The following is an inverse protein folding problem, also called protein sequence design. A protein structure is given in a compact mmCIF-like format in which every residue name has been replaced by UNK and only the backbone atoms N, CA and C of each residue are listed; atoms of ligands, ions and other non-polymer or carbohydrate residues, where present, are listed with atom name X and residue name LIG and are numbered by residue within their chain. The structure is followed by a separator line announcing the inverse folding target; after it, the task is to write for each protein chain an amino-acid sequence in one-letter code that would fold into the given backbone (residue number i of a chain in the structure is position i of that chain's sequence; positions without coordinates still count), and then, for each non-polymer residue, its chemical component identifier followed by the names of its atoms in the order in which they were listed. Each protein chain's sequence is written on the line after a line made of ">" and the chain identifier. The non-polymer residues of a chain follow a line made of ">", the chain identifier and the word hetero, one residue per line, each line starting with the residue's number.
data_IF_747862098209
#
_entry.id   IF_747862098209
#
_cell.length_a   1.000
_cell.length_b   1.000
_cell.length_c   1.000
_cell.angle_alpha   90.00
_cell.angle_beta   90.00
_cell.angle_gamma   90.00
#
_symmetry.space_group_name_H-M   'P 1'
#
loop_
_entity.id
_entity.type
_entity.pdbx_description
1 polymer ?
#
# COMPACT_ATOMS: atom_id res chain seq x y z
N UNK A 1 17.01 -22.68 -21.82
CA UNK A 1 16.00 -23.85 -22.69
C UNK A 1 14.98 -22.52 -22.85
N UNK A 2 14.96 -21.60 -24.23
CA UNK A 2 14.35 -21.10 -24.32
C UNK A 2 12.39 -21.08 -24.87
N UNK A 3 12.04 -19.96 -24.78
CA UNK A 3 10.25 -19.78 -24.76
C UNK A 3 9.90 -20.66 -26.35
N UNK A 4 10.87 -19.96 -27.33
CA UNK A 4 10.70 -20.27 -29.03
C UNK A 4 10.36 -21.80 -29.26
N UNK A 5 11.12 -22.71 -28.42
CA UNK A 5 11.63 -23.72 -28.53
C UNK A 5 10.13 -24.49 -27.87
N UNK A 6 9.72 -24.18 -27.16
CA UNK A 6 8.26 -24.98 -26.38
C UNK A 6 7.58 -24.63 -27.10
N UNK A 7 7.34 -23.00 -27.52
CA UNK A 7 5.88 -23.02 -28.74
C UNK A 7 5.81 -23.87 -29.75
N UNK A 8 7.38 -24.33 -30.66
CA UNK A 8 7.87 -24.83 -31.72
C UNK A 8 7.12 -26.29 -31.44
N UNK A 9 7.72 -27.01 -30.18
CA UNK A 9 7.49 -28.28 -30.08
C UNK A 9 5.45 -28.69 -29.45
N UNK A 10 5.22 -27.72 -29.01
CA UNK A 10 3.85 -27.61 -28.84
C UNK A 10 2.95 -27.64 -30.00
N UNK A 11 3.21 -26.85 -31.11
CA UNK A 11 2.72 -26.74 -32.31
C UNK A 11 2.98 -28.52 -32.82
N UNK A 12 3.60 -28.55 -32.85
CA UNK A 12 4.38 -30.29 -33.23
C UNK A 12 3.76 -31.45 -32.83
N UNK A 13 3.47 -31.10 -31.09
CA UNK A 13 2.45 -31.85 -30.58
C UNK A 13 1.24 -31.90 -31.15
N UNK A 14 0.42 -30.87 -30.75
CA UNK A 14 -0.67 -30.72 -31.21
C UNK A 14 -1.25 -31.21 -33.06
N UNK A 15 -0.23 -30.91 -33.79
CA UNK A 15 -0.37 -31.43 -34.89
C UNK A 15 -0.33 -32.59 -35.13
N UNK A 16 0.41 -33.48 -34.61
CA UNK A 16 0.55 -35.32 -34.38
C UNK A 16 -0.62 -35.58 -33.32
N UNK A 17 -1.00 -34.91 -32.34
CA UNK A 17 -2.12 -35.34 -31.64
C UNK A 17 -3.53 -35.28 -32.19
N UNK A 18 -3.57 -34.03 -33.38
CA UNK A 18 -4.78 -34.46 -34.46
C UNK A 18 -4.73 -34.97 -35.57
N UNK A 19 -3.57 -35.46 -35.84
CA UNK A 19 -3.45 -37.21 -36.68
C UNK A 19 -3.78 -38.03 -36.21
N UNK A 20 -3.13 -38.45 -35.16
CA UNK A 20 -4.01 -39.24 -34.46
C UNK A 20 -5.13 -39.36 -34.38
N UNK A 21 -6.21 -38.18 -33.79
CA UNK A 21 -7.50 -37.85 -34.18
C UNK A 21 -7.85 -38.37 -35.05
N UNK A 22 -7.55 -37.64 -36.36
CA UNK A 22 -8.26 -38.10 -37.92
C UNK A 22 -8.14 -38.90 -38.29
N UNK A 23 -7.20 -40.06 -37.77
CA UNK A 23 -7.12 -41.21 -38.26
C UNK A 23 -8.00 -42.56 -37.08
N UNK A 24 -8.83 -41.78 -36.98
CA UNK A 24 -10.10 -42.79 -36.35
C UNK A 24 -11.27 -43.15 -37.32
N UNK A 25 -11.32 -44.02 -37.46
CA UNK A 25 -12.43 -44.92 -38.33
C UNK A 25 -13.79 -44.25 -37.74
N UNK A 26 -14.60 -43.52 -38.79
CA UNK A 26 -15.87 -42.62 -38.80
C UNK A 26 -17.30 -43.61 -38.22
N UNK A 27 -16.63 -44.57 -37.52
CA UNK A 27 -17.82 -45.25 -36.96
C UNK A 27 -17.80 -45.30 -35.45
N UNK A 28 -16.67 -44.65 -34.71
CA UNK A 28 -16.66 -44.63 -33.54
C UNK A 28 -16.51 -43.34 -32.97
N UNK A 29 -16.98 -42.33 -33.99
CA UNK A 29 -16.52 -40.98 -32.98
C UNK A 29 -17.43 -41.02 -31.76
N UNK A 30 -16.95 -40.89 -30.70
CA UNK A 30 -17.33 -40.14 -29.34
C UNK A 30 -17.85 -38.60 -29.53
N UNK A 31 -19.24 -39.36 -29.57
CA UNK A 31 -20.48 -37.71 -28.96
C UNK A 31 -20.07 -37.22 -27.84
N UNK A 32 -18.90 -35.97 -28.12
CA UNK A 32 -18.20 -35.61 -26.36
C UNK A 32 -18.14 -34.14 -27.29
N UNK A 33 -18.00 -32.81 -26.14
CA UNK A 33 -17.54 -31.84 -26.47
C UNK A 33 -16.52 -31.50 -24.99
N UNK A 34 -15.33 -30.56 -25.34
CA UNK A 34 -14.34 -30.62 -24.61
C UNK A 34 -14.30 -29.04 -24.54
N UNK A 35 -14.32 -28.63 -23.42
CA UNK A 35 -14.35 -26.85 -22.97
C UNK A 35 -13.40 -26.64 -22.08
N UNK A 36 -13.06 -25.26 -21.49
CA UNK A 36 -12.50 -24.62 -20.70
C UNK A 36 -12.76 -23.66 -19.81
N UNK A 37 -13.08 -23.73 -18.49
CA UNK A 37 -12.82 -22.24 -17.91
C UNK A 37 -11.98 -21.83 -16.65
N UNK A 38 -11.57 -20.32 -16.92
CA UNK A 38 -10.67 -20.07 -16.11
C UNK A 38 -11.25 -18.94 -15.39
N UNK A 39 -10.02 -18.65 -14.16
CA UNK A 39 -10.18 -17.84 -13.27
C UNK A 39 -8.90 -17.39 -12.42
N UNK A 40 -8.70 -16.19 -12.62
CA UNK A 40 -7.37 -15.94 -12.27
C UNK A 40 -6.27 -16.94 -12.70
N UNK A 41 -5.40 -17.87 -12.37
CA UNK A 41 -4.53 -19.03 -12.25
C UNK A 41 -5.17 -20.38 -12.92
N UNK A 42 -6.07 -20.39 -12.33
CA UNK A 42 -7.33 -21.61 -12.12
C UNK A 42 -7.66 -22.05 -12.91
N UNK A 43 -7.27 -23.20 -14.03
CA UNK A 43 -7.55 -23.61 -15.23
C UNK A 43 -8.61 -24.93 -15.19
N UNK A 44 -9.90 -24.79 -15.40
CA UNK A 44 -10.53 -26.19 -15.62
C UNK A 44 -11.12 -26.40 -16.79
N UNK A 45 -10.79 -28.15 -16.97
CA UNK A 45 -11.20 -28.33 -18.42
C UNK A 45 -12.56 -29.50 -18.27
N UNK A 46 -13.41 -29.06 -18.94
CA UNK A 46 -14.47 -29.85 -18.79
C UNK A 46 -14.77 -31.04 -20.29
N UNK A 47 -15.20 -32.20 -19.54
CA UNK A 47 -15.68 -33.74 -20.99
C UNK A 47 -16.69 -33.34 -20.35
N UNK A 48 -18.13 -33.41 -21.50
CA UNK A 48 -18.90 -33.62 -22.33
C UNK A 48 -19.27 -34.41 -22.71
N UNK A 49 -20.23 -35.41 -21.91
CA UNK A 49 -20.74 -36.57 -23.35
C UNK A 49 -22.08 -36.91 -23.01
N UNK A 50 -23.05 -37.59 -23.86
CA UNK A 50 -23.78 -38.23 -23.50
C UNK A 50 -24.20 -39.58 -22.62
N UNK A 51 -25.04 -39.13 -21.60
CA UNK A 51 -24.90 -40.38 -20.55
C UNK A 51 -26.20 -40.39 -19.16
N UNK A 52 -25.67 -40.59 -18.67
CA UNK A 52 -26.62 -40.93 -17.38
C UNK A 52 -27.10 -39.75 -16.00
N UNK A 53 -26.07 -38.74 -16.55
CA UNK A 53 -25.74 -36.94 -15.53
C UNK A 53 -24.63 -37.36 -14.36
N UNK A 54 -23.71 -38.08 -14.77
CA UNK A 54 -22.78 -38.18 -13.49
C UNK A 54 -21.67 -36.64 -14.08
N UNK A 55 -21.92 -36.34 -12.73
CA UNK A 55 -20.61 -34.86 -12.30
C UNK A 55 -19.57 -35.27 -12.12
N UNK A 56 -18.52 -35.32 -12.33
CA UNK A 56 -17.88 -35.12 -11.49
C UNK A 56 -16.29 -34.28 -11.41
N UNK A 57 -15.95 -33.89 -10.12
CA UNK A 57 -14.75 -33.18 -10.36
C UNK A 57 -13.22 -33.48 -9.88
N UNK A 58 -12.42 -33.99 -10.83
CA UNK A 58 -11.05 -34.44 -10.35
C UNK A 58 -11.41 -35.81 -9.92
N UNK A 59 -12.54 -36.40 -10.23
CA UNK A 59 -12.87 -37.85 -10.18
C UNK A 59 -13.20 -38.07 -8.92
N UNK A 60 -13.80 -37.04 -8.52
CA UNK A 60 -14.48 -37.29 -6.98
C UNK A 60 -15.99 -36.34 -7.24
N UNK A 61 -17.14 -36.97 -6.76
CA UNK A 61 -18.39 -36.38 -6.73
C UNK A 61 -18.67 -34.58 -6.24
N UNK A 62 -19.65 -33.84 -6.85
CA UNK A 62 -19.57 -32.91 -6.82
C UNK A 62 -19.76 -32.31 -5.02
N UNK A 63 -20.25 -33.21 -4.38
CA UNK A 63 -20.75 -32.75 -3.21
C UNK A 63 -19.46 -32.81 -2.48
N UNK A 64 -18.31 -33.97 -2.59
CA UNK A 64 -17.14 -33.70 -1.80
C UNK A 64 -16.01 -33.11 -2.35
N UNK A 65 -16.16 -31.44 -2.84
CA UNK A 65 -15.57 -30.82 -3.63
C UNK A 65 -15.57 -29.66 -2.08
N UNK A 66 -14.21 -29.53 -1.74
CA UNK A 66 -13.73 -28.49 -1.00
C UNK A 66 -13.72 -26.99 -0.90
N UNK A 67 -13.97 -25.96 -0.52
CA UNK A 67 -14.56 -25.79 0.44
C UNK A 67 -15.99 -25.79 1.01
N UNK A 68 -16.57 -26.80 1.76
CA UNK A 68 -18.10 -27.12 1.77
C UNK A 68 -19.34 -25.57 1.54
N UNK A 69 -18.30 -24.38 2.14
CA UNK A 69 -19.15 -23.27 2.07
C UNK A 69 -19.39 -22.73 0.58
N UNK A 70 -18.66 -22.87 -0.35
CA UNK A 70 -18.57 -22.67 -1.36
C UNK A 70 -19.25 -23.63 -2.15
N UNK A 71 -20.04 -24.44 -2.03
CA UNK A 71 -20.72 -26.01 -2.45
C UNK A 71 -22.23 -25.04 -2.94
N UNK A 72 -22.62 -24.27 -2.57
CA UNK A 72 -23.91 -24.02 -3.35
C UNK A 72 -23.13 -23.13 -4.40
N UNK A 73 -22.83 -21.85 -4.80
CA UNK A 73 -21.43 -21.95 -5.71
C UNK A 73 -21.27 -22.39 -6.55
N UNK A 74 -20.91 -23.49 -6.51
CA UNK A 74 -20.59 -24.81 -7.36
C UNK A 74 -21.74 -25.20 -8.38
N UNK A 75 -22.58 -25.26 -7.24
CA UNK A 75 -24.34 -25.74 -7.77
C UNK A 75 -25.20 -24.92 -8.42
N UNK A 76 -24.98 -23.53 -8.18
CA UNK A 76 -25.68 -22.75 -9.21
C UNK A 76 -26.04 -22.83 -10.18
N UNK A 77 -24.73 -23.34 -11.93
CA UNK A 77 -25.34 -23.42 -13.07
C UNK A 77 -26.50 -24.37 -12.95
N UNK A 78 -26.64 -26.09 -12.05
CA UNK A 78 -27.28 -26.45 -12.14
C UNK A 78 -28.78 -26.28 -11.61
N UNK A 79 -28.55 -25.48 -10.74
CA UNK A 79 -29.95 -25.06 -9.51
C UNK A 79 -30.93 -24.45 -10.70
N UNK A 80 -30.14 -23.25 -11.79
CA UNK A 80 -30.88 -22.80 -12.43
C UNK A 80 -31.41 -23.05 -14.00
N UNK A 81 -30.53 -24.21 -14.07
CA UNK A 81 -30.51 -24.97 -15.14
C UNK A 81 -32.13 -26.22 -15.21
N UNK A 82 -32.28 -26.14 -14.07
CA UNK A 82 -32.86 -27.54 -13.89
C UNK A 82 -32.38 -28.84 -13.92
N UNK A 83 -32.41 -29.50 -12.73
CA UNK A 83 -31.17 -31.02 -13.42
C UNK A 83 -31.70 -31.80 -14.36
N UNK A 84 -32.95 -31.32 -14.52
CA UNK A 84 -33.62 -32.22 -16.22
C UNK A 84 -32.48 -32.23 -16.90
N UNK A 85 -32.23 -31.09 -17.32
CA UNK A 85 -31.35 -30.95 -18.35
C UNK A 85 -29.62 -31.34 -18.10
N UNK A 86 -29.67 -32.16 -16.84
CA UNK A 86 -28.00 -32.62 -16.89
C UNK A 86 -28.34 -34.48 -16.96
N UNK A 87 -29.80 -35.22 -17.15
CA UNK A 87 -29.85 -36.05 -16.32
C UNK A 87 -29.42 -36.84 -18.25
N UNK A 88 -29.17 -36.54 -18.77
CA UNK A 88 -28.43 -37.20 -20.30
C UNK A 88 -27.14 -36.83 -20.62
N UNK A 89 -26.46 -36.13 -19.61
CA UNK A 89 -25.49 -35.47 -19.82
C UNK A 89 -24.14 -35.79 -18.59
N UNK A 90 -23.36 -36.91 -19.01
CA UNK A 90 -22.40 -37.13 -18.23
C UNK A 90 -20.66 -36.04 -18.61
N UNK A 91 -20.60 -34.95 -16.89
CA UNK A 91 -19.53 -34.16 -17.33
C UNK A 91 -18.13 -34.02 -16.01
N UNK A 92 -17.11 -34.52 -16.75
CA UNK A 92 -16.08 -34.72 -15.99
C UNK A 92 -15.05 -33.45 -16.46
N UNK A 93 -14.74 -32.82 -15.12
CA UNK A 93 -13.73 -32.15 -15.46
C UNK A 93 -12.57 -31.83 -14.13
N UNK A 94 -11.47 -31.71 -15.23
CA UNK A 94 -10.38 -31.38 -14.43
C UNK A 94 -9.73 -30.30 -13.90
N UNK A 95 -9.11 -29.95 -12.73
CA UNK A 95 -8.87 -28.70 -12.44
C UNK A 95 -7.63 -28.55 -12.17
N UNK A 96 -6.98 -27.70 -12.18
CA UNK A 96 -5.30 -27.35 -12.14
C UNK A 96 -5.23 -26.16 -11.56
N UNK A 97 -4.74 -25.54 -10.74
CA UNK A 97 -4.11 -24.01 -10.23
C UNK A 97 -4.57 -23.66 -9.67
N UNK A 98 -4.51 -22.08 -9.06
CA UNK A 98 -5.24 -21.43 -8.16
C UNK A 98 -5.27 -21.88 -7.15
N UNK A 99 -6.22 -20.74 -6.27
CA UNK A 99 -6.69 -21.48 -4.63
C UNK A 99 -7.69 -21.94 -5.09
N UNK A 100 -8.61 -22.68 -3.82
CA UNK A 100 -9.66 -23.50 -3.68
C UNK A 100 -11.24 -22.49 -4.56
N UNK A 101 -10.99 -21.06 -4.52
CA UNK A 101 -12.25 -20.15 -4.93
C UNK A 101 -11.92 -20.19 -6.23
N UNK A 102 -10.84 -19.48 -6.47
CA UNK A 102 -10.70 -19.51 -8.32
C UNK A 102 -10.83 -21.19 -8.61
N UNK A 103 -10.74 -21.87 -8.44
CA UNK A 103 -11.09 -23.43 -8.43
C UNK A 103 -12.62 -23.35 -8.79
N UNK A 104 -13.24 -23.17 -7.67
CA UNK A 104 -14.97 -23.26 -8.11
C UNK A 104 -15.28 -22.65 -9.02
N UNK A 105 -14.59 -21.36 -9.67
CA UNK A 105 -15.51 -20.36 -10.29
C UNK A 105 -14.91 -20.70 -12.06
N UNK A 106 -13.75 -21.33 -11.64
CA UNK A 106 -13.66 -22.02 -13.19
C UNK A 106 -13.96 -23.18 -13.30
N UNK A 107 -14.47 -24.37 -12.36
CA UNK A 107 -15.60 -25.21 -12.55
C UNK A 107 -16.63 -24.66 -12.80
N UNK A 108 -17.23 -23.70 -12.21
CA UNK A 108 -18.62 -23.49 -12.25
C UNK A 108 -18.90 -22.79 -13.95
N UNK A 109 -17.91 -21.99 -14.02
CA UNK A 109 -18.04 -21.64 -15.88
C UNK A 109 -17.28 -22.79 -16.46
N UNK A 110 -17.07 -23.89 -16.59
CA UNK A 110 -16.52 -25.06 -17.35
C UNK A 110 -17.71 -25.69 -17.32
N UNK A 111 -18.71 -25.85 -16.20
CA UNK A 111 -19.53 -26.66 -16.89
C UNK A 111 -21.20 -26.29 -17.40
N UNK A 112 -21.12 -24.77 -17.00
CA UNK A 112 -21.67 -24.15 -17.94
C UNK A 112 -21.96 -23.83 -19.32
N UNK A 113 -20.10 -23.09 -19.67
CA UNK A 113 -19.89 -23.65 -21.17
C UNK A 113 -20.17 -24.73 -21.96
N UNK A 114 -19.82 -26.27 -21.10
CA UNK A 114 -20.05 -27.45 -21.46
C UNK A 114 -21.70 -28.14 -21.99
N UNK A 115 -22.18 -27.60 -21.40
CA UNK A 115 -23.42 -27.47 -21.21
C UNK A 115 -23.85 -26.96 -22.69
N UNK A 116 -23.65 -25.56 -23.03
CA UNK A 116 -24.16 -24.32 -24.37
C UNK A 116 -23.68 -25.02 -25.44
N UNK A 117 -22.61 -25.46 -25.15
CA UNK A 117 -21.47 -26.36 -26.24
C UNK A 117 -21.91 -27.69 -26.97
N UNK A 118 -22.61 -28.48 -25.84
CA UNK A 118 -23.58 -29.66 -25.98
C UNK A 118 -24.61 -29.58 -26.63
N UNK A 119 -25.35 -28.62 -26.30
CA UNK A 119 -26.30 -28.29 -26.97
C UNK A 119 -26.61 -27.81 -28.35
N UNK A 120 -25.57 -26.99 -28.53
CA UNK A 120 -25.04 -26.40 -29.97
C UNK A 120 -25.01 -27.40 -30.67
N UNK A 121 -24.61 -28.38 -30.44
CA UNK A 121 -23.63 -29.58 -31.48
C UNK A 121 -24.47 -31.02 -31.71
N UNK A 122 -25.60 -31.02 -30.42
CA UNK A 122 -26.06 -32.45 -30.30
C UNK A 122 -28.08 -32.10 -30.16
N UNK A 123 -28.47 -31.08 -29.94
CA UNK A 123 -29.41 -30.75 -29.62
C UNK A 123 -30.21 -29.53 -31.11
N UNK A 124 -30.11 -28.06 -30.12
CA UNK A 124 -30.88 -27.54 -31.39
C UNK A 124 -30.41 -26.24 -30.74
N UNK A 125 -30.04 -25.05 -31.57
CA UNK A 125 -29.90 -23.89 -31.65
C UNK A 125 -30.61 -23.11 -30.72
N UNK A 126 -32.05 -23.23 -30.43
CA UNK A 126 -33.32 -22.28 -29.53
C UNK A 126 -33.16 -22.81 -28.12
N UNK A 127 -33.19 -24.24 -27.80
CA UNK A 127 -32.69 -24.44 -26.42
C UNK A 127 -31.14 -23.73 -25.93
N UNK A 128 -30.06 -23.89 -26.86
CA UNK A 128 -28.65 -23.32 -26.79
C UNK A 128 -29.21 -21.72 -26.38
N UNK A 129 -29.67 -20.90 -27.07
CA UNK A 129 -29.94 -19.42 -26.96
C UNK A 129 -30.65 -19.16 -25.89
N UNK A 130 -31.84 -20.29 -25.09
CA UNK A 130 -32.98 -19.87 -24.06
C UNK A 130 -31.52 -20.35 -22.71
N UNK A 131 -30.80 -21.60 -22.62
CA UNK A 131 -30.00 -21.69 -22.11
C UNK A 131 -28.90 -20.56 -21.67
N UNK A 132 -28.23 -19.71 -22.42
CA UNK A 132 -27.35 -18.73 -23.15
C UNK A 132 -28.14 -17.74 -22.64
N UNK A 133 -29.36 -17.25 -22.67
CA UNK A 133 -29.70 -16.00 -22.27
C UNK A 133 -29.83 -16.12 -20.68
N UNK A 134 -30.49 -16.92 -20.34
CA UNK A 134 -30.60 -17.70 -18.63
C UNK A 134 -29.38 -17.08 -18.29
N UNK A 135 -28.48 -18.02 -18.49
CA UNK A 135 -26.92 -18.05 -17.75
C UNK A 135 -26.27 -16.30 -18.11
N UNK A 136 -26.61 -15.43 -18.82
CA UNK A 136 -26.24 -14.45 -19.04
C UNK A 136 -26.80 -13.52 -18.14
N UNK A 137 -28.35 -13.55 -18.40
CA UNK A 137 -28.96 -12.65 -17.28
C UNK A 137 -28.94 -13.04 -15.99
N UNK A 138 -28.22 -13.50 -15.28
CA UNK A 138 -27.78 -14.64 -13.78
C UNK A 138 -26.38 -14.19 -13.74
N UNK A 139 -25.55 -14.64 -14.18
CA UNK A 139 -24.31 -13.97 -14.28
C UNK A 139 -23.36 -14.61 -15.46
N UNK A 140 -22.85 -13.65 -16.34
CA UNK A 140 -21.92 -13.07 -17.10
C UNK A 140 -21.00 -14.17 -17.25
N UNK A 141 -19.76 -14.10 -15.64
CA UNK A 141 -18.77 -14.82 -15.66
C UNK A 141 -18.92 -16.40 -15.93
N UNK A 142 -20.45 -16.83 -15.96
CA UNK A 142 -20.52 -18.36 -15.94
C UNK A 142 -20.06 -18.17 -17.68
N UNK A 143 -20.17 -17.58 -18.69
CA UNK A 143 -19.93 -18.15 -20.03
C UNK A 143 -18.51 -17.27 -20.39
N UNK A 144 -18.43 -15.90 -19.61
CA UNK A 144 -17.40 -15.23 -20.70
C UNK A 144 -16.23 -14.86 -18.84
N UNK A 145 -14.82 -15.27 -19.17
CA UNK A 145 -13.79 -15.25 -18.13
C UNK A 145 -13.32 -13.87 -17.72
N UNK A 146 -13.27 -13.98 -16.23
CA UNK A 146 -12.56 -12.57 -15.89
C UNK A 146 -11.51 -12.30 -16.29
N UNK A 147 -10.99 -11.38 -16.82
CA UNK A 147 -9.68 -10.80 -17.01
C UNK A 147 -8.80 -10.81 -16.42
N UNK A 148 -8.96 -9.88 -14.96
CA UNK A 148 -8.61 -9.54 -13.75
C UNK A 148 -7.33 -10.85 -13.56
N UNK A 149 -5.94 -10.25 -13.21
CA UNK A 149 -4.95 -10.78 -13.02
C UNK A 149 -4.35 -9.82 -12.12
N UNK A 150 -3.76 -10.50 -11.23
CA UNK A 150 -2.53 -9.73 -10.05
C UNK A 150 -1.85 -8.67 -10.33
N UNK A 151 -1.37 -7.67 -10.15
CA UNK A 151 -0.81 -6.72 -10.34
C UNK A 151 0.87 -7.39 -10.27
N UNK A 152 1.78 -6.98 -11.07
CA UNK A 152 3.26 -6.93 -10.53
C UNK A 152 3.60 -6.31 -9.34
N UNK A 153 4.11 -7.07 -8.42
CA UNK A 153 4.92 -5.88 -7.34
C UNK A 153 5.90 -4.47 -7.60
N UNK A 154 5.76 -3.82 -7.53
CA UNK A 154 6.53 -2.75 -7.61
C UNK A 154 7.35 -2.36 -6.08
N UNK A 155 8.67 -1.72 -6.68
CA UNK A 155 9.62 -1.65 -6.24
C UNK A 155 9.13 -0.24 -4.96
N UNK A 156 9.81 0.00 -3.58
CA UNK A 156 9.22 1.13 -2.73
C UNK A 156 7.76 0.68 -2.05
N UNK A 157 7.61 -0.66 -2.02
CA UNK A 157 6.63 -0.29 -1.25
C UNK A 157 6.04 -2.16 -0.94
N UNK A 158 5.08 -3.27 -0.18
CA UNK A 158 4.64 -4.17 -0.11
C UNK A 158 4.20 -4.47 -0.88
N UNK A 159 3.12 -3.83 -2.41
CA UNK A 159 2.26 -4.29 -3.14
C UNK A 159 2.63 -3.33 -4.26
N UNK A 160 1.91 -3.63 -5.56
CA UNK A 160 1.58 -2.97 -6.67
C UNK A 160 1.28 -1.87 -6.60
N UNK A 161 0.81 -1.19 -5.77
CA UNK A 161 0.37 0.14 -5.37
C UNK A 161 0.56 1.00 -4.47
N UNK A 162 0.61 0.04 -3.31
CA UNK A 162 0.77 0.78 -1.69
C UNK A 162 2.38 0.70 -1.36
N UNK A 163 2.55 2.10 -1.22
CA UNK A 163 3.85 2.18 -0.86
C UNK A 163 4.69 2.07 0.59
N UNK A 164 5.71 2.12 0.46
CA UNK A 164 6.22 2.08 1.88
C UNK A 164 5.89 3.35 2.69
N UNK A 165 5.60 3.98 3.65
CA UNK A 165 4.80 5.07 4.32
C UNK A 165 6.37 5.89 4.03
N UNK A 166 6.11 7.60 3.60
CA UNK A 166 7.25 7.93 3.75
C UNK A 166 7.42 8.54 5.20
N UNK A 167 8.40 8.51 6.25
CA UNK A 167 8.48 9.29 7.32
C UNK A 167 8.65 10.10 7.28
N UNK A 168 7.52 11.17 7.73
CA UNK A 168 7.76 12.90 7.61
C UNK A 168 8.98 13.22 8.49
N UNK A 169 10.05 12.24 9.18
CA UNK A 169 11.23 12.64 9.47
C UNK A 169 12.04 12.93 8.81
N UNK A 170 12.28 13.32 7.33
CA UNK A 170 12.84 13.79 6.66
C UNK A 170 12.71 15.17 6.15
N UNK A 171 11.09 15.69 5.87
CA UNK A 171 10.76 16.49 5.60
C UNK A 171 10.93 17.63 7.15
N UNK A 172 10.54 17.15 8.46
CA UNK A 172 10.66 17.73 9.68
C UNK A 172 11.72 17.94 9.60
N UNK A 173 13.09 17.01 9.73
CA UNK A 173 14.16 17.23 9.75
C UNK A 173 14.57 18.09 8.83
N UNK A 174 14.56 18.44 7.82
CA UNK A 174 15.03 19.40 6.67
C UNK A 174 14.17 20.75 7.54
N UNK A 175 12.81 20.69 7.22
CA UNK A 175 11.98 22.08 7.86
C UNK A 175 12.69 22.36 9.73
N UNK A 176 12.80 21.76 10.48
CA UNK A 176 13.63 22.21 11.23
C UNK A 176 14.79 22.47 11.18
N UNK A 177 15.98 22.08 10.36
CA UNK A 177 17.11 22.62 9.95
C UNK A 177 17.05 24.03 9.09
N UNK A 178 16.09 24.27 8.26
CA UNK A 178 15.60 25.26 7.61
C UNK A 178 15.39 26.49 8.75
N UNK A 179 13.94 25.94 9.91
CA UNK A 179 14.06 27.13 10.44
C UNK A 179 15.09 27.53 11.72
N UNK A 180 16.33 26.63 11.92
CA UNK A 180 17.63 26.86 12.91
C UNK A 180 18.18 27.36 11.80
N UNK A 181 18.72 27.56 10.87
CA UNK A 181 18.98 28.56 9.73
C UNK A 181 18.75 29.75 9.55
N UNK A 182 17.09 30.07 9.61
CA UNK A 182 16.46 31.25 9.79
C UNK A 182 17.17 31.85 10.97
N UNK A 183 16.73 31.47 12.11
CA UNK A 183 17.34 31.66 13.39
C UNK A 183 18.42 32.27 13.60
N UNK A 184 19.54 31.52 12.80
CA UNK A 184 20.79 31.53 13.11
C UNK A 184 21.36 33.26 12.08
N UNK A 185 20.42 32.89 11.06
CA UNK A 185 20.95 33.83 10.02
C UNK A 185 20.35 35.43 10.71
N UNK A 186 18.90 35.52 11.50
CA UNK A 186 18.26 36.69 11.92
C UNK A 186 17.70 37.09 10.96
N UNK A 187 16.66 35.72 10.58
CA UNK A 187 15.88 36.10 9.08
C UNK A 187 14.21 35.76 9.99
N UNK A 188 13.67 36.80 10.61
CA UNK A 188 12.61 37.28 11.18
C UNK A 188 11.24 36.37 10.54
N UNK A 189 11.24 36.97 8.76
CA UNK A 189 10.15 36.68 8.09
C UNK A 189 10.21 35.37 8.24
N UNK A 190 11.57 34.58 7.76
CA UNK A 190 11.33 33.12 7.77
C UNK A 190 10.86 32.51 8.74
N UNK A 191 11.13 32.95 10.26
CA UNK A 191 10.55 32.76 11.53
C UNK A 191 9.53 32.44 11.46
N UNK A 192 9.02 33.47 11.47
CA UNK A 192 7.46 33.66 11.23
C UNK A 192 6.77 32.74 10.63
N UNK A 193 7.01 32.43 9.37
CA UNK A 193 6.37 31.55 8.78
C UNK A 193 6.50 30.24 9.24
N UNK A 194 8.12 29.91 9.65
CA UNK A 194 7.70 28.70 10.03
C UNK A 194 7.06 28.30 11.82
N UNK A 195 7.03 29.27 12.06
CA UNK A 195 6.26 29.35 13.43
C UNK A 195 4.62 29.10 13.12
N UNK A 196 4.27 30.15 11.95
CA UNK A 196 2.62 29.60 11.94
C UNK A 196 2.15 28.97 10.72
N UNK A 197 3.12 28.83 9.82
CA UNK A 197 2.70 27.62 8.62
C UNK A 197 3.16 26.37 9.22
N UNK A 198 4.53 25.86 9.74
CA UNK A 198 4.42 24.64 9.81
C UNK A 198 4.50 24.47 11.38
N UNK A 199 3.95 24.84 12.32
CA UNK A 199 3.86 24.88 13.67
C UNK A 199 4.79 24.38 14.43
N UNK A 200 6.25 24.90 13.95
CA UNK A 200 6.86 24.37 14.69
C UNK A 200 7.16 24.78 16.01
N UNK A 201 7.45 23.78 16.95
CA UNK A 201 7.66 23.85 18.38
C UNK A 201 9.05 25.01 19.38
N UNK A 202 8.29 26.04 19.49
CA UNK A 202 9.40 27.32 19.71
C UNK A 202 10.03 26.87 20.62
N UNK A 203 10.24 26.03 21.76
CA UNK A 203 11.52 25.27 22.51
C UNK A 203 11.64 24.24 22.13
N UNK A 204 11.66 23.60 20.83
CA UNK A 204 11.82 22.44 19.97
C UNK A 204 13.73 23.00 20.00
N UNK A 205 14.21 21.45 20.82
CA UNK A 205 15.85 21.47 21.45
C UNK A 205 16.31 20.99 19.89
N UNK A 206 17.10 21.62 19.65
CA UNK A 206 17.75 21.38 17.92
C UNK A 206 19.68 20.71 18.73
N UNK A 207 20.29 19.53 18.47
CA UNK A 207 21.01 19.36 19.38
C UNK A 207 21.54 19.39 20.43
N UNK A 208 20.01 19.63 21.39
CA UNK A 208 19.88 20.04 22.78
C UNK A 208 20.17 22.05 23.08
N UNK A 209 20.30 22.56 22.05
CA UNK A 209 20.00 24.34 21.86
C UNK A 209 18.66 24.66 22.17
N UNK A 210 18.26 25.53 22.63
CA UNK A 210 16.70 26.16 21.82
C UNK A 210 17.23 27.65 20.70
N UNK A 211 15.62 27.26 20.39
CA UNK A 211 15.98 28.25 19.45
C UNK A 211 16.64 29.94 19.55
N UNK A 212 15.86 30.02 21.05
CA UNK A 212 16.46 31.11 22.00
C UNK A 212 17.78 31.07 22.32
N UNK A 213 18.63 30.05 22.54
CA UNK A 213 19.94 30.14 22.84
C UNK A 213 20.08 30.65 21.71
N UNK A 214 19.85 30.15 20.47
CA UNK A 214 20.63 30.40 19.19
C UNK A 214 20.60 31.86 18.60
N UNK A 215 19.24 32.28 18.78
CA UNK A 215 19.08 33.57 18.69
C UNK A 215 19.96 34.16 19.49
N UNK A 216 20.28 34.10 21.10
CA UNK A 216 20.93 34.94 21.90
C UNK A 216 22.68 34.78 21.51
N UNK A 217 23.08 33.39 20.89
CA UNK A 217 24.27 33.86 20.52
C UNK A 217 25.09 33.99 19.37
N UNK A 218 23.52 34.85 18.59
CA UNK A 218 24.36 35.02 17.14
C UNK A 218 23.72 36.74 17.22
N UNK A 219 23.47 37.25 18.24
CA UNK A 219 23.03 38.76 18.72
C UNK A 219 21.46 39.23 18.05
N UNK A 220 20.19 38.54 17.62
CA UNK A 220 19.26 38.26 17.10
C UNK A 220 18.41 39.01 17.83
N UNK A 221 18.54 40.14 17.91
CA UNK A 221 17.40 40.89 19.11
C UNK A 221 15.81 40.94 19.04
N UNK A 222 15.64 40.77 17.33
CA UNK A 222 14.63 40.75 16.70
C UNK A 222 13.61 39.58 16.37
N UNK A 223 14.51 38.71 16.08
CA UNK A 223 13.90 37.27 16.25
C UNK A 223 14.11 36.68 18.19
N UNK A 224 14.67 36.66 19.00
CA UNK A 224 14.60 36.67 20.23
C UNK A 224 13.13 37.31 20.93
N UNK A 225 12.64 38.70 20.64
CA UNK A 225 11.66 38.97 21.22
C UNK A 225 10.51 38.48 20.33
N UNK A 226 10.42 37.64 19.11
CA UNK A 226 9.85 37.04 18.41
C UNK A 226 9.28 35.77 18.94
N UNK A 227 10.24 34.94 19.20
CA UNK A 227 10.43 33.78 20.28
C UNK A 227 9.48 33.46 21.34
N UNK A 228 9.98 35.15 22.31
CA UNK A 228 9.53 35.44 23.70
C UNK A 228 8.03 35.58 23.41
N UNK A 229 7.45 35.96 22.39
CA UNK A 229 6.15 36.49 22.55
C UNK A 229 5.65 35.52 22.08
N UNK A 230 6.14 34.24 21.13
CA UNK A 230 5.47 32.84 21.33
C UNK A 230 5.47 32.05 22.20
N UNK A 231 5.63 32.32 23.63
CA UNK A 231 6.49 31.57 24.17
C UNK A 231 7.17 30.74 24.47
N UNK A 232 8.64 30.90 24.08
CA UNK A 232 9.81 30.46 24.72
C UNK A 232 10.45 30.78 25.88
N UNK A 233 10.42 29.54 26.07
CA UNK A 233 11.14 29.52 27.42
C UNK A 233 13.00 30.31 27.56
N UNK A 234 12.71 31.18 28.68
CA UNK A 234 14.09 32.14 28.66
C UNK A 234 14.74 31.36 29.54
N UNK A 235 14.39 30.25 30.63
CA UNK A 235 15.22 29.96 31.57
C UNK A 235 15.51 28.66 31.28
N UNK A 236 15.13 28.43 29.75
CA UNK A 236 16.14 26.63 29.14
C UNK A 236 16.66 26.63 29.09
N UNK A 237 17.44 25.47 29.57
CA UNK A 237 18.65 24.65 29.43
C UNK A 237 19.31 24.11 28.68
N UNK A 238 20.11 24.44 27.73
CA UNK A 238 21.10 23.77 27.05
C UNK A 238 21.88 22.22 27.41
N UNK A 239 22.24 21.22 26.86
CA UNK A 239 22.77 20.18 26.97
C UNK A 239 24.11 19.89 28.16
N UNK A 240 24.46 21.53 27.99
CA UNK A 240 26.00 22.21 29.22
C UNK A 240 25.05 22.65 29.97
N UNK A 241 23.94 22.53 30.61
CA UNK A 241 23.03 23.42 31.68
C UNK A 241 22.95 24.75 31.11
N UNK A 242 23.96 25.43 30.58
CA UNK A 242 24.05 26.96 29.81
C UNK A 242 22.38 27.38 29.61
N UNK A 243 22.16 28.49 30.16
CA UNK A 243 20.89 29.15 30.16
C UNK A 243 21.13 30.55 28.84
N UNK A 244 20.11 31.28 28.28
CA UNK A 244 20.03 32.33 26.91
C UNK A 244 21.06 33.20 27.16
N UNK A 245 20.50 33.86 28.76
CA UNK A 245 21.35 35.04 29.18
C UNK A 245 22.70 34.76 29.34
N UNK A 246 22.77 33.61 29.51
CA UNK A 246 24.95 32.83 29.08
C UNK A 246 25.61 33.43 28.18
N UNK A 247 24.70 32.40 26.57
CA UNK A 247 25.19 32.93 25.44
C UNK A 247 25.04 34.61 24.60
N UNK A 248 24.59 35.05 25.43
CA UNK A 248 24.26 36.78 24.95
C UNK A 248 25.48 37.25 26.24
N UNK A 249 25.73 36.95 26.96
CA UNK A 249 26.69 37.47 28.00
C UNK A 249 28.12 36.88 27.57
N UNK A 250 28.54 35.61 27.27
CA UNK A 250 29.85 35.33 26.70
C UNK A 250 29.99 36.05 25.34
N UNK A 251 28.72 36.14 24.75
CA UNK A 251 29.63 37.06 23.11
C UNK A 251 29.49 37.90 23.01
N UNK A 252 28.91 39.13 24.00
CA UNK A 252 29.27 40.24 24.30
C UNK A 252 27.48 41.15 23.87
N UNK A 253 26.72 40.45 23.26
CA UNK A 253 25.07 41.04 22.91
C UNK A 253 24.39 42.01 23.88
N UNK A 254 25.00 42.99 24.32
CA UNK A 254 24.77 44.10 25.22
C UNK A 254 23.01 44.51 24.54
N UNK A 255 22.29 44.34 23.73
CA UNK A 255 21.39 44.53 23.38
C UNK A 255 20.21 43.04 23.80
N UNK A 256 20.56 41.80 23.97
CA UNK A 256 19.92 40.94 24.07
C UNK A 256 19.86 41.01 25.42
N UNK A 257 21.10 40.84 25.93
CA UNK A 257 21.03 40.75 27.24
C UNK A 257 19.68 41.84 27.84
N UNK A 258 19.86 42.98 27.46
CA UNK A 258 18.79 43.98 28.02
C UNK A 258 17.51 43.29 27.60
N UNK A 259 17.04 42.82 26.39
CA UNK A 259 15.99 42.33 25.95
C UNK A 259 15.51 41.06 27.28
N UNK A 260 16.64 40.30 26.98
CA UNK A 260 16.18 39.32 27.89
C UNK A 260 15.72 39.36 29.37
N UNK A 261 17.12 40.52 30.43
CA UNK A 261 16.52 41.06 31.38
C UNK A 261 15.20 41.93 31.50
N UNK A 262 15.15 42.81 30.59
CA UNK A 262 13.28 42.80 30.73
C UNK A 262 12.44 41.96 30.69
N UNK A 263 12.62 41.11 30.32
CA UNK A 263 11.23 39.86 29.66
C UNK A 263 11.68 38.54 31.08
N UNK A 264 12.35 39.26 32.06
CA UNK A 264 12.65 38.37 33.65
C UNK A 264 13.57 37.41 33.04
N UNK A 265 14.43 37.35 32.61
CA UNK A 265 15.99 36.50 32.81
C UNK A 265 16.45 36.57 34.04
N UNK A 266 16.72 35.66 34.72
CA UNK A 266 17.77 35.64 36.28
C UNK A 266 18.93 36.14 36.25
N UNK A 267 19.24 37.49 36.24
CA UNK A 267 20.48 37.67 36.62
C UNK A 267 21.60 37.16 37.49
N UNK A 268 20.92 36.17 38.09
CA UNK A 268 22.06 35.71 39.50
C UNK A 268 22.20 34.35 39.02
N UNK A 269 22.61 34.11 37.57
CA UNK A 269 22.44 32.73 37.22
C UNK A 269 24.31 32.44 37.08
N UNK A 270 24.60 31.01 37.90
CA UNK A 270 25.50 30.79 37.60
C UNK A 270 26.28 30.21 36.39
N UNK A 271 26.84 29.60 35.51
CA UNK A 271 27.58 29.26 34.63
C UNK A 271 28.24 27.59 35.13
N UNK A 272 27.51 26.50 34.21
CA UNK A 272 28.08 25.24 34.55
C UNK A 272 29.29 24.79 35.50
N UNK A 273 30.30 25.88 35.02
CA UNK A 273 30.77 25.59 36.03
C UNK A 273 31.13 26.37 37.60
N UNK A 274 30.16 26.87 37.56
CA UNK A 274 29.71 27.66 39.01
C UNK A 274 30.22 29.06 39.18
N UNK A 275 30.77 29.83 37.98
CA UNK A 275 31.09 31.37 38.07
C UNK A 275 29.43 32.21 37.71
N UNK A 276 30.18 33.09 38.40
CA UNK A 276 28.84 34.05 38.05
C UNK A 276 28.84 34.96 37.01
N UNK A 277 27.68 34.80 36.13
CA UNK A 277 27.82 36.01 34.57
C UNK A 277 28.57 37.67 35.24
N UNK A 278 28.57 38.02 35.87
CA UNK A 278 29.17 39.06 36.03
C UNK A 278 30.73 38.95 36.11
N UNK A 279 31.49 37.50 36.26
CA UNK A 279 32.92 37.25 36.29
C UNK A 279 33.45 36.85 34.71
N UNK A 280 31.95 36.42 34.50
CA UNK A 280 32.18 35.99 33.01
C UNK A 280 32.31 36.66 31.77
N UNK A 281 31.30 37.81 31.95
CA UNK A 281 31.09 39.10 31.02
C UNK A 281 32.63 39.46 31.14
N UNK A 282 32.91 39.52 29.80
CA UNK A 282 33.84 40.37 29.17
C UNK A 282 34.17 42.23 29.19
N UNK A 283 32.55 42.30 28.96
CA UNK A 283 32.45 43.75 28.37
C UNK A 283 31.94 44.66 29.90
N UNK A 284 32.56 45.50 30.52
CA UNK A 284 32.01 46.16 31.01
C UNK A 284 30.41 47.20 31.48
N UNK A 285 29.82 46.87 29.85
CA UNK A 285 28.58 47.64 30.00
C UNK A 285 27.83 46.12 30.27
N UNK A 286 28.13 45.24 29.67
CA UNK A 286 26.80 43.73 30.42
C UNK A 286 27.35 43.90 31.97
N UNK A 287 28.13 43.93 32.35
CA UNK A 287 28.53 43.90 33.80
C UNK A 287 27.94 44.95 34.47
N UNK A 288 27.78 46.36 33.96
CA UNK A 288 26.75 47.33 35.05
C UNK A 288 25.74 46.97 34.89
N UNK A 289 24.85 46.58 33.51
CA UNK A 289 23.48 45.78 33.30
C UNK A 289 23.02 44.69 34.27
N UNK A 290 24.18 43.97 34.74
CA UNK A 290 23.69 42.87 34.84
C UNK A 290 24.03 43.19 36.73
N UNK A 291 24.80 44.11 37.29
CA UNK A 291 24.99 44.88 38.21
C UNK A 291 23.73 45.63 39.18
N UNK A 292 22.64 45.98 38.34
CA UNK A 292 21.97 47.01 38.48
C UNK A 292 20.21 46.62 38.81
N UNK A 293 20.37 45.18 38.95
CA UNK A 293 19.30 44.30 39.33
C UNK A 293 19.37 43.49 40.32
#
# INVERSE_FOLDING_TARGET
>A
MDAPYKKALWKKYKSFCWRLISNASAGDKIQAVQVFGRKKTATAVAYCKRGRGLIKVNGRPLELVEPQMLQAKLQEPILLLGKERFQDVDIRVRVKGGGHVSQIYAIRQAISKALVTYYQKFVDEASKKEIKDLLVQYDRTLLVADPRRCEPKKFGGPGARARYQKSYSFAVAMGETEFIWAVKNGDLDAVKQAIEENGLNVNGAYQGRSPLHLAADYGHVQVLEYLISKGANVEAQDKHGMKPLLAAVLEGHVDCVRTLLEKGASSDGKTPSGESYIDVAEDETIRSLLKTR
#
